data_IF_366005252785
#
_entry.id   IF_366005252785
#
_cell.length_a   1.000
_cell.length_b   1.000
_cell.length_c   1.000
_cell.angle_alpha   90.00
_cell.angle_beta   90.00
_cell.angle_gamma   90.00
#
_symmetry.space_group_name_H-M   'P 1'
#
loop_
_entity.id
_entity.type
_entity.pdbx_description
1 polymer ?
#
# COMPACT_ATOMS: atom_id res chain seq x y z
N UNK A 1 -3.33 0.82 38.02
CA UNK A 1 -4.21 1.65 39.19
C UNK A 1 -3.72 1.46 40.44
N UNK A 2 -3.75 -0.05 40.67
CA UNK A 2 -4.04 -0.40 42.04
C UNK A 2 -2.44 0.44 42.87
N UNK A 3 -1.35 0.91 41.98
CA UNK A 3 0.08 1.73 42.96
C UNK A 3 -0.45 3.21 43.19
N UNK A 4 -1.57 3.49 42.59
CA UNK A 4 -1.71 4.96 42.40
C UNK A 4 -3.00 5.24 43.06
N UNK A 5 -4.38 4.12 43.02
CA UNK A 5 -5.33 4.29 43.91
C UNK A 5 -4.62 4.49 45.72
N UNK A 6 -3.57 3.23 46.25
CA UNK A 6 -2.66 2.95 47.03
C UNK A 6 -1.93 3.86 47.51
N UNK A 7 -1.39 4.76 46.32
CA UNK A 7 -0.65 6.21 47.00
C UNK A 7 -1.58 6.85 47.66
N UNK A 8 -2.43 7.36 46.84
CA UNK A 8 -3.40 8.36 47.00
C UNK A 8 -4.19 8.04 48.53
N UNK A 9 -4.69 6.86 48.64
CA UNK A 9 -5.35 6.48 49.85
C UNK A 9 -4.25 6.60 51.23
N UNK A 10 -3.19 6.49 51.20
CA UNK A 10 -2.10 6.54 51.60
C UNK A 10 -1.12 7.59 52.68
N UNK A 11 -1.16 9.17 50.83
CA UNK A 11 -1.02 10.36 51.25
C UNK A 11 -1.96 10.85 52.43
N UNK A 12 -3.61 10.39 51.71
CA UNK A 12 -4.85 11.39 52.04
C UNK A 12 -4.92 10.33 53.89
N UNK A 13 -4.40 8.88 54.10
CA UNK A 13 -4.51 8.74 55.25
C UNK A 13 -3.51 9.94 56.58
N UNK A 14 -2.57 9.83 55.79
CA UNK A 14 -1.24 10.44 56.20
C UNK A 14 -1.37 12.23 56.68
N UNK A 15 -2.09 12.77 55.96
CA UNK A 15 -3.01 14.31 55.91
C UNK A 15 -3.86 14.05 56.94
N UNK A 16 -4.82 13.29 57.51
CA UNK A 16 -5.84 13.35 58.36
C UNK A 16 -5.43 12.46 59.55
N UNK A 17 -3.80 12.13 59.70
CA UNK A 17 -3.66 12.26 61.15
C UNK A 17 -2.32 13.09 61.27
N UNK A 18 -2.14 14.65 60.34
CA UNK A 18 -1.27 15.67 60.52
C UNK A 18 0.04 15.12 60.28
N UNK A 19 0.32 13.92 59.27
CA UNK A 19 1.38 13.97 58.91
C UNK A 19 2.22 13.93 57.41
N UNK A 20 1.12 14.67 57.00
CA UNK A 20 1.43 15.05 55.49
C UNK A 20 1.03 16.51 55.01
N UNK A 21 1.40 17.01 53.81
CA UNK A 21 0.31 18.39 53.66
C UNK A 21 -0.63 18.44 52.80
N UNK A 22 -1.49 19.14 52.23
CA UNK A 22 -2.70 18.87 51.49
C UNK A 22 -2.40 18.91 50.16
N UNK A 23 -0.83 19.97 49.99
CA UNK A 23 0.03 19.43 48.60
C UNK A 23 0.29 18.30 48.27
N UNK A 24 0.65 17.33 49.15
CA UNK A 24 1.06 16.08 48.99
C UNK A 24 -0.24 14.92 48.41
N UNK A 25 -1.54 15.42 49.15
CA UNK A 25 -2.82 15.16 49.00
C UNK A 25 -3.06 15.33 47.39
N UNK A 26 -3.05 16.37 47.28
CA UNK A 26 -3.34 16.97 45.61
C UNK A 26 -2.30 16.30 44.27
N UNK A 27 -1.11 15.94 44.74
CA UNK A 27 0.02 15.72 43.92
C UNK A 27 -0.33 14.57 43.52
N UNK A 28 -1.15 13.51 44.55
CA UNK A 28 -1.52 12.24 44.65
C UNK A 28 -2.77 12.03 43.80
N UNK A 29 -3.63 13.00 44.37
CA UNK A 29 -4.37 13.02 43.41
C UNK A 29 -4.52 13.04 42.10
N UNK A 30 -3.73 14.13 41.42
CA UNK A 30 -3.02 14.40 40.20
C UNK A 30 -2.64 13.45 39.38
N UNK A 31 -1.88 12.47 40.17
CA UNK A 31 -1.31 11.41 39.53
C UNK A 31 -2.09 10.29 39.03
N UNK A 32 -3.36 10.32 40.16
CA UNK A 32 -4.48 9.23 40.08
C UNK A 32 -5.56 9.49 38.60
N UNK A 33 -5.47 10.79 38.86
CA UNK A 33 -6.69 11.57 37.56
C UNK A 33 -5.79 11.12 36.29
N UNK A 34 -4.23 11.10 36.10
CA UNK A 34 -3.66 11.27 35.19
C UNK A 34 -3.21 9.82 34.78
N UNK A 35 -3.40 8.71 35.63
CA UNK A 35 -3.08 7.59 35.05
C UNK A 35 -4.65 7.30 34.56
N UNK A 36 -5.37 7.20 35.05
CA UNK A 36 -7.09 7.01 35.05
C UNK A 36 -7.77 7.90 33.24
N UNK A 37 -6.98 9.04 33.21
CA UNK A 37 -7.10 9.52 31.41
C UNK A 37 -6.41 8.71 30.44
N UNK A 38 -5.88 8.11 31.18
CA UNK A 38 -4.37 7.44 30.27
C UNK A 38 -5.07 6.39 30.05
N UNK A 39 -5.86 4.98 31.26
CA UNK A 39 -6.58 4.39 30.55
C UNK A 39 -7.36 4.56 29.86
N UNK A 40 -8.23 5.24 30.09
CA UNK A 40 -9.56 5.35 29.38
C UNK A 40 -9.15 6.23 27.80
N UNK A 41 -7.95 6.69 27.77
CA UNK A 41 -7.52 7.17 25.96
C UNK A 41 -7.09 5.57 25.38
N UNK A 42 -5.88 4.36 26.24
CA UNK A 42 -5.69 3.48 25.78
C UNK A 42 -7.08 2.24 25.61
N UNK A 43 -8.25 2.61 26.07
CA UNK A 43 -9.59 1.61 26.10
C UNK A 43 -10.28 2.29 24.67
N UNK A 44 -9.70 3.74 24.39
CA UNK A 44 -10.45 4.52 23.44
C UNK A 44 -9.57 3.68 22.14
N UNK A 45 -8.57 4.01 22.06
CA UNK A 45 -7.44 3.50 21.36
C UNK A 45 -7.74 1.95 21.02
N UNK A 46 -8.13 1.06 21.74
CA UNK A 46 -8.34 -0.52 22.02
C UNK A 46 -9.08 -0.39 21.04
N UNK A 47 -10.19 -0.01 21.27
CA UNK A 47 -11.50 0.01 20.21
C UNK A 47 -11.45 0.25 18.73
N UNK A 48 -10.29 1.73 18.85
CA UNK A 48 -10.41 2.41 17.28
C UNK A 48 -9.43 0.63 16.48
N UNK A 49 -8.51 0.28 17.25
CA UNK A 49 -7.68 -0.77 16.50
C UNK A 49 -8.35 -2.26 16.51
N UNK A 50 -9.04 -2.27 17.19
CA UNK A 50 -10.33 -3.54 16.76
C UNK A 50 -11.37 -3.00 15.64
N UNK A 51 -11.67 -2.44 15.71
CA UNK A 51 -12.41 -1.69 14.03
C UNK A 51 -11.85 -1.67 12.55
N UNK A 52 -10.44 -0.96 13.17
CA UNK A 52 -9.16 -1.20 12.09
C UNK A 52 -8.87 -2.48 11.67
N UNK A 53 -8.86 -3.43 12.13
CA UNK A 53 -8.53 -4.50 12.30
C UNK A 53 -9.77 -5.21 11.62
N UNK A 54 -10.95 -5.32 12.35
CA UNK A 54 -12.09 -5.70 10.97
C UNK A 54 -12.28 -5.03 10.16
N UNK A 55 -12.02 -3.95 9.62
CA UNK A 55 -11.90 -3.54 7.79
C UNK A 55 -10.91 -4.14 7.28
N UNK A 56 -9.80 -4.16 8.09
CA UNK A 56 -8.73 -4.80 7.23
C UNK A 56 -9.09 -6.11 6.75
N UNK A 57 -9.53 -7.19 7.54
CA UNK A 57 -9.65 -8.27 7.63
C UNK A 57 -11.17 -8.70 6.91
N UNK A 58 -12.37 -7.58 6.56
CA UNK A 58 -13.34 -7.46 5.80
C UNK A 58 -14.19 -8.37 6.80
N UNK A 59 -14.22 -8.20 8.57
CA UNK A 59 -15.34 -8.53 9.65
C UNK A 59 -16.23 -7.90 9.62
N UNK A 60 -17.65 -8.08 9.91
CA UNK A 60 -18.55 -7.64 10.04
C UNK A 60 -18.94 -6.99 11.46
N UNK A 61 -19.33 -5.79 11.77
CA UNK A 61 -19.27 -4.69 13.03
C UNK A 61 -19.69 -6.01 14.24
N UNK A 62 -20.57 -6.61 14.01
CA UNK A 62 -21.64 -7.68 14.74
C UNK A 62 -20.72 -8.91 15.09
N UNK A 63 -19.68 -8.91 14.65
CA UNK A 63 -19.15 -10.32 15.53
C UNK A 63 -17.88 -10.08 16.38
N UNK A 64 -17.75 -10.64 17.02
CA UNK A 64 -16.86 -10.48 18.18
C UNK A 64 -15.62 -11.11 17.84
N UNK A 65 -14.42 -10.05 17.87
CA UNK A 65 -13.22 -10.43 17.55
C UNK A 65 -12.21 -10.41 18.76
N UNK A 66 -11.92 -11.19 19.34
CA UNK A 66 -11.10 -11.87 20.41
C UNK A 66 -9.55 -12.04 20.47
N UNK A 67 -8.53 -11.49 20.64
CA UNK A 67 -7.00 -11.74 20.69
C UNK A 67 -7.18 -12.27 21.96
N UNK A 68 -7.12 -13.59 21.58
CA UNK A 68 -6.25 -14.95 22.96
C UNK A 68 -4.80 -15.08 23.11
N UNK A 69 -4.20 -14.53 22.57
CA UNK A 69 -2.64 -14.72 22.38
C UNK A 69 -1.77 -13.50 23.37
N UNK A 70 -1.04 -14.08 24.41
CA UNK A 70 -0.18 -13.26 24.94
C UNK A 70 1.05 -13.64 24.09
N UNK A 71 1.73 -12.22 23.68
CA UNK A 71 2.69 -12.13 22.45
C UNK A 71 3.99 -12.47 23.76
N UNK A 72 3.92 -13.49 24.85
CA UNK A 72 5.22 -13.59 25.21
C UNK A 72 6.95 -13.80 24.91
N UNK A 73 6.98 -14.33 23.38
CA UNK A 73 7.75 -14.06 22.85
C UNK A 73 8.92 -13.31 22.76
N UNK A 74 9.69 -13.29 23.86
CA UNK A 74 10.92 -12.28 23.42
C UNK A 74 11.42 -12.28 22.11
N UNK A 75 10.93 -10.91 21.57
CA UNK A 75 11.11 -10.62 20.31
C UNK A 75 12.87 -10.91 19.98
N UNK A 76 13.36 -12.21 19.45
CA UNK A 76 14.27 -12.65 18.65
C UNK A 76 14.87 -11.40 17.63
N UNK A 77 15.57 -10.79 18.35
CA UNK A 77 16.61 -9.73 17.26
C UNK A 77 16.92 -10.63 16.16
N UNK A 78 16.62 -10.63 15.18
CA UNK A 78 17.06 -11.02 13.79
C UNK A 78 17.85 -10.27 13.28
N UNK A 79 18.89 -10.19 12.73
CA UNK A 79 20.03 -9.72 11.82
C UNK A 79 19.09 -9.32 10.69
N UNK A 80 17.96 -8.95 10.03
CA UNK A 80 17.40 -9.53 8.87
C UNK A 80 18.13 -8.46 8.22
N UNK A 81 18.75 -8.85 7.26
CA UNK A 81 18.88 -7.76 5.74
C UNK A 81 17.69 -7.34 5.37
N UNK A 82 17.78 -5.76 5.78
CA UNK A 82 16.36 -5.22 5.00
C UNK A 82 16.67 -5.31 3.54
N UNK A 83 15.58 -6.48 2.51
CA UNK A 83 15.68 -6.24 1.18
C UNK A 83 15.14 -5.16 0.70
N UNK A 84 15.73 -5.07 -0.72
CA UNK A 84 14.95 -3.79 -1.58
C UNK A 84 13.51 -4.23 -1.83
N UNK A 85 12.72 -3.63 -1.95
CA UNK A 85 11.37 -3.75 -2.28
C UNK A 85 11.47 -3.89 -4.45
N UNK A 86 11.40 -4.67 -4.46
CA UNK A 86 11.86 -5.10 -5.96
C UNK A 86 10.32 -4.50 -6.77
N UNK A 87 8.77 -5.03 -6.22
CA UNK A 87 7.84 -4.70 -6.83
C UNK A 87 7.38 -3.36 -7.45
N UNK A 88 7.59 -2.54 -6.84
CA UNK A 88 7.71 -0.97 -7.29
C UNK A 88 8.32 -0.86 -8.58
N UNK A 89 9.82 -0.99 -8.06
CA UNK A 89 10.89 -0.89 -9.55
C UNK A 89 10.57 -1.53 -10.73
N UNK A 90 10.00 -2.77 -10.43
CA UNK A 90 9.59 -3.77 -11.50
C UNK A 90 8.56 -3.13 -12.19
N UNK A 91 7.37 -2.60 -11.59
CA UNK A 91 6.25 -2.17 -12.03
C UNK A 91 6.33 -0.38 -13.18
N UNK A 92 7.32 -0.19 -12.53
CA UNK A 92 8.12 1.48 -12.62
C UNK A 92 8.59 0.67 -14.41
N UNK A 93 9.94 -0.41 -14.61
CA UNK A 93 10.12 -0.40 -15.34
C UNK A 93 9.56 -1.27 -16.57
N UNK A 94 8.11 -1.80 -15.86
CA UNK A 94 7.14 -2.22 -16.84
C UNK A 94 6.04 -1.46 -17.68
N UNK A 95 5.90 -0.22 -16.97
CA UNK A 95 5.72 1.27 -17.31
C UNK A 95 5.90 1.72 -18.46
N UNK A 96 7.29 2.33 -18.36
CA UNK A 96 8.44 2.56 -19.22
C UNK A 96 8.57 1.62 -20.42
N UNK A 97 8.66 0.10 -20.49
CA UNK A 97 8.52 -0.72 -21.67
C UNK A 97 7.47 -0.36 -22.26
N UNK A 98 6.33 -0.46 -21.51
CA UNK A 98 5.01 -0.19 -22.54
C UNK A 98 4.69 1.21 -23.32
N UNK A 99 5.21 2.30 -22.44
CA UNK A 99 5.84 3.91 -23.16
C UNK A 99 6.36 3.64 -24.27
N UNK A 100 7.39 3.07 -23.94
CA UNK A 100 8.42 3.00 -25.16
C UNK A 100 8.04 1.90 -26.48
N UNK A 101 7.74 1.04 -26.28
CA UNK A 101 6.42 0.07 -26.82
C UNK A 101 4.72 0.77 -27.76
N UNK A 102 4.52 2.09 -27.09
CA UNK A 102 3.77 2.96 -27.55
C UNK A 102 4.39 3.80 -28.68
N UNK A 103 5.59 4.58 -27.93
CA UNK A 103 6.38 5.28 -29.03
C UNK A 103 6.63 4.50 -30.04
N UNK A 104 7.17 3.40 -30.12
CA UNK A 104 7.31 2.34 -31.36
C UNK A 104 6.36 2.55 -32.35
N UNK A 105 5.40 1.94 -31.80
CA UNK A 105 3.88 1.69 -32.74
C UNK A 105 3.94 3.00 -33.35
N UNK A 106 4.08 4.10 -32.59
CA UNK A 106 3.49 5.67 -33.00
C UNK A 106 4.81 5.72 -34.66
N UNK A 107 5.78 5.92 -33.88
CA UNK A 107 6.84 6.18 -34.92
C UNK A 107 7.00 4.84 -35.95
N UNK A 108 6.36 3.69 -36.03
CA UNK A 108 6.23 3.09 -37.00
C UNK A 108 5.18 3.30 -37.85
N UNK A 109 4.14 3.70 -37.11
CA UNK A 109 2.57 3.87 -37.85
C UNK A 109 3.24 4.71 -39.76
N UNK A 110 4.20 5.44 -39.83
CA UNK A 110 4.39 5.82 -40.68
C UNK A 110 5.21 4.76 -42.05
N UNK A 111 5.25 4.01 -41.94
CA UNK A 111 6.17 2.86 -42.30
C UNK A 111 5.00 1.87 -43.34
N UNK A 112 4.91 1.48 -44.75
CA UNK A 112 4.33 1.15 -45.57
C UNK A 112 4.05 -0.37 -45.07
N UNK A 113 2.99 -0.98 -44.89
CA UNK A 113 2.27 -2.02 -44.20
C UNK A 113 1.28 -3.13 -45.52
N UNK A 114 2.31 -3.89 -46.08
CA UNK A 114 1.88 -5.00 -46.53
C UNK A 114 1.08 -6.29 -46.05
N UNK A 115 -0.45 -6.15 -46.30
CA UNK A 115 -0.98 -7.40 -46.11
C UNK A 115 -1.41 -7.94 -46.53
N UNK A 116 -1.76 -9.59 -46.88
CA UNK A 116 -2.31 -10.78 -47.22
C UNK A 116 -3.65 -11.11 -46.71
N UNK A 117 -4.51 -11.09 -47.70
CA UNK A 117 -6.01 -11.12 -47.27
C UNK A 117 -6.19 -12.12 -47.92
N UNK A 118 -7.40 -12.81 -48.04
CA UNK A 118 -8.34 -14.22 -48.90
C UNK A 118 -9.24 -13.97 -47.68
N UNK A 119 -10.54 -13.95 -48.98
CA UNK A 119 -11.90 -14.37 -48.80
C UNK A 119 -12.76 -14.97 -49.60
N UNK A 120 -13.22 -15.83 -48.63
CA UNK A 120 -14.08 -16.38 -49.08
C UNK A 120 -15.93 -16.14 -48.64
N UNK A 121 -16.88 -15.76 -49.46
CA UNK A 121 -18.24 -15.58 -49.46
C UNK A 121 -18.92 -16.01 -50.21
N UNK A 122 -20.39 -16.96 -50.07
CA UNK A 122 -21.52 -16.72 -50.91
C UNK A 122 -22.30 -16.06 -50.78
N UNK A 123 -22.83 -15.02 -51.63
CA UNK A 123 -23.52 -14.09 -51.81
C UNK A 123 -24.96 -14.21 -52.48
N UNK A 124 -26.10 -13.98 -52.32
CA UNK A 124 -27.40 -14.14 -52.75
C UNK A 124 -27.66 -12.74 -52.85
N UNK A 125 -27.57 -12.82 -54.33
CA UNK A 125 -27.90 -11.07 -55.37
C UNK A 125 -28.94 -11.39 -55.56
N UNK A 126 -30.63 -10.69 -54.83
CA UNK A 126 -31.89 -10.62 -54.73
C UNK A 126 -32.03 -9.61 -55.66
N UNK A 127 -32.41 -9.28 -57.07
CA UNK A 127 -32.38 -8.50 -57.61
C UNK A 127 -34.54 -8.26 -58.34
N UNK A 128 -34.96 -9.44 -57.61
CA UNK A 128 -36.07 -9.10 -58.02
C UNK A 128 -37.20 -9.46 -56.39
N UNK A 129 -37.18 -9.01 -54.93
CA UNK A 129 -37.41 -8.74 -54.03
C UNK A 129 -38.32 -9.88 -53.74
N UNK A 130 -37.55 -11.78 -54.31
CA UNK A 130 -37.84 -12.89 -53.74
C UNK A 130 -37.49 -13.16 -52.59
N UNK A 131 -37.93 -12.80 -51.31
CA UNK A 131 -37.28 -12.95 -50.37
C UNK A 131 -37.50 -14.29 -49.80
N UNK A 132 -38.24 -15.31 -50.60
CA UNK A 132 -38.93 -16.44 -50.19
C UNK A 132 -38.90 -17.66 -51.03
N UNK A 133 -37.99 -17.36 -52.27
CA UNK A 133 -38.21 -18.33 -53.38
C UNK A 133 -37.12 -19.42 -52.69
N UNK A 134 -37.42 -20.76 -53.26
CA UNK A 134 -37.27 -21.71 -53.23
C UNK A 134 -35.44 -22.41 -54.39
N UNK A 135 -35.73 -21.71 -55.47
CA UNK A 135 -34.47 -21.20 -56.01
C UNK A 135 -33.62 -20.05 -56.10
N UNK A 136 -32.29 -20.53 -54.96
CA UNK A 136 -31.70 -18.73 -54.06
C UNK A 136 -30.30 -20.08 -54.84
N UNK A 137 -30.43 -18.95 -56.02
CA UNK A 137 -28.80 -19.17 -56.68
C UNK A 137 -27.71 -18.66 -55.43
N UNK A 138 -26.96 -19.07 -54.41
CA UNK A 138 -26.13 -18.52 -54.10
C UNK A 138 -24.92 -18.99 -54.87
N UNK A 139 -23.51 -17.29 -55.31
CA UNK A 139 -22.92 -17.13 -56.12
C UNK A 139 -21.99 -16.90 -55.38
N UNK A 140 -20.53 -18.21 -55.09
CA UNK A 140 -19.37 -18.08 -54.57
C UNK A 140 -18.28 -17.20 -55.16
N UNK A 141 -18.00 -16.82 -54.04
CA UNK A 141 -16.96 -15.35 -54.91
C UNK A 141 -15.42 -15.66 -53.64
N UNK A 142 -14.56 -15.76 -54.43
CA UNK A 142 -13.05 -16.48 -53.85
C UNK A 142 -12.43 -15.71 -54.57
N UNK A 143 -11.07 -14.44 -53.56
CA UNK A 143 -10.70 -13.60 -53.89
C UNK A 143 -9.32 -14.01 -53.49
N UNK A 144 -8.02 -13.85 -53.51
CA UNK A 144 -6.62 -13.59 -52.20
C UNK A 144 -5.98 -12.76 -53.54
N UNK A 145 -5.89 -11.49 -51.99
CA UNK A 145 -5.06 -10.31 -53.05
C UNK A 145 -3.83 -10.01 -52.05
N UNK A 146 -3.06 -8.85 -52.13
CA UNK A 146 -1.88 -8.49 -51.54
C UNK A 146 -2.27 -7.14 -51.59
N UNK A 147 -2.77 -5.94 -50.47
CA UNK A 147 -2.51 -4.61 -49.73
C UNK A 147 -2.00 -4.34 -49.40
N UNK A 148 -1.20 -3.14 -50.26
CA UNK A 148 -0.28 -2.13 -49.76
C UNK A 148 -0.69 -1.19 -49.21
N UNK A 149 -0.33 -0.58 -48.15
CA UNK A 149 -1.47 0.74 -47.92
C UNK A 149 0.06 1.56 -47.14
N UNK A 150 0.38 2.97 -48.00
CA UNK A 150 1.07 3.70 -47.47
C UNK A 150 0.62 5.03 -47.04
N UNK A 151 0.44 5.05 -45.57
CA UNK A 151 0.01 6.00 -44.76
C UNK A 151 0.67 7.43 -45.28
N UNK A 152 -0.06 8.48 -45.61
CA UNK A 152 0.62 9.96 -45.90
C UNK A 152 0.76 10.58 -44.18
N UNK A 153 1.53 11.03 -43.88
CA UNK A 153 1.56 11.56 -42.71
C UNK A 153 1.09 12.88 -42.65
N UNK A 154 0.02 12.91 -41.92
CA UNK A 154 -0.44 14.26 -41.06
C UNK A 154 -0.59 15.31 -40.03
N UNK A 155 -0.52 16.19 -39.88
CA UNK A 155 -0.12 17.35 -38.78
C UNK A 155 -0.67 16.70 -37.44
N UNK A 156 -2.23 15.73 -37.24
CA UNK A 156 -2.53 14.97 -35.73
C UNK A 156 -1.40 14.20 -35.94
N UNK A 157 -1.18 13.15 -36.76
CA UNK A 157 -0.15 11.72 -36.81
C UNK A 157 1.37 12.30 -36.20
N UNK A 158 1.32 13.39 -36.65
CA UNK A 158 3.27 14.21 -35.78
C UNK A 158 2.88 14.45 -34.49
N UNK A 159 1.66 15.33 -34.50
CA UNK A 159 1.46 15.44 -32.79
C UNK A 159 1.43 14.25 -31.87
N UNK A 160 0.56 12.74 -32.66
CA UNK A 160 0.83 12.03 -31.45
C UNK A 160 1.48 11.10 -31.19
N UNK A 161 2.62 11.48 -32.60
CA UNK A 161 4.36 10.31 -32.42
C UNK A 161 5.20 11.27 -31.30
N UNK A 162 5.03 12.72 -31.47
CA UNK A 162 5.38 13.70 -30.64
C UNK A 162 5.16 13.56 -29.15
N UNK A 163 3.86 13.36 -29.22
CA UNK A 163 3.03 13.08 -27.59
C UNK A 163 3.94 11.44 -27.30
N UNK A 164 3.73 10.59 -27.74
CA UNK A 164 4.26 8.91 -27.70
C UNK A 164 5.66 9.26 -27.42
N UNK A 165 6.45 10.22 -27.41
CA UNK A 165 7.84 10.21 -27.58
C UNK A 165 8.42 11.37 -25.40
N UNK A 166 7.51 12.27 -25.72
CA UNK A 166 7.36 12.60 -24.30
C UNK A 166 6.86 12.11 -23.34
N UNK A 167 5.65 10.81 -23.69
CA UNK A 167 5.33 9.89 -22.47
C UNK A 167 6.54 8.91 -22.19
N UNK A 168 7.07 8.72 -23.26
CA UNK A 168 8.25 7.84 -23.04
C UNK A 168 9.44 8.16 -22.04
N UNK A 169 9.65 9.42 -22.37
CA UNK A 169 10.42 10.34 -21.58
C UNK A 169 10.46 10.51 -20.00
N UNK A 170 8.55 10.36 -19.80
CA UNK A 170 8.62 11.37 -18.63
C UNK A 170 8.66 9.55 -17.46
N UNK A 171 7.95 8.73 -18.67
CA UNK A 171 8.27 7.43 -17.65
C UNK A 171 9.25 6.76 -17.51
N UNK A 172 10.53 7.00 -18.10
CA UNK A 172 11.74 7.02 -17.72
C UNK A 172 12.06 7.94 -16.76
N UNK A 173 12.21 8.78 -16.82
CA UNK A 173 12.16 9.86 -15.59
C UNK A 173 11.60 9.55 -14.26
N UNK A 174 10.51 9.24 -14.38
CA UNK A 174 9.62 8.11 -13.40
C UNK A 174 10.08 6.92 -13.23
N UNK A 175 10.62 6.19 -13.73
CA UNK A 175 11.03 4.99 -13.23
C UNK A 175 12.74 4.80 -12.39
N UNK A 176 13.47 6.07 -13.19
CA UNK A 176 14.54 6.42 -12.28
C UNK A 176 14.22 7.06 -10.90
N UNK A 177 13.23 7.41 -11.04
CA UNK A 177 13.09 8.51 -9.37
C UNK A 177 12.37 7.33 -8.98
N UNK A 178 11.77 6.29 -9.33
CA UNK A 178 11.43 5.51 -8.65
C UNK A 178 12.69 4.72 -7.93
N UNK A 179 13.05 4.06 -8.74
CA UNK A 179 14.59 3.63 -8.36
C UNK A 179 14.79 4.16 -7.10
N UNK A 180 15.05 5.34 -6.98
CA UNK A 180 16.33 6.23 -6.38
C UNK A 180 15.41 6.12 -4.90
N UNK A 181 13.81 6.24 -5.12
CA UNK A 181 13.00 6.36 -3.65
C UNK A 181 13.05 5.08 -3.14
N UNK A 182 13.05 3.90 -3.77
CA UNK A 182 13.18 2.50 -3.31
C UNK A 182 14.47 2.32 -2.47
N UNK A 183 15.96 2.56 -3.33
CA UNK A 183 16.66 2.71 -2.63
C UNK A 183 16.90 3.63 -0.91
N UNK A 184 16.45 4.92 -1.43
CA UNK A 184 16.28 5.61 0.02
C UNK A 184 15.14 5.33 1.06
N UNK A 185 13.84 4.73 1.03
CA UNK A 185 13.12 3.98 1.84
C UNK A 185 14.09 2.94 2.21
N UNK A 186 14.63 2.50 1.38
CA UNK A 186 15.51 1.16 1.87
C UNK A 186 16.61 1.09 3.17
N UNK A 187 17.46 2.03 2.58
CA UNK A 187 17.76 2.60 3.83
C UNK A 187 17.35 3.08 4.98
N UNK A 188 16.43 4.31 4.97
CA UNK A 188 15.50 4.14 5.84
C UNK A 188 14.79 3.41 7.08
N UNK A 189 14.49 2.24 6.35
CA UNK A 189 14.38 1.23 6.70
C UNK A 189 15.23 0.32 7.47
N UNK A 190 16.34 0.45 7.23
CA UNK A 190 17.72 -0.13 7.63
C UNK A 190 17.57 0.54 9.30
N UNK A 191 17.71 2.30 8.81
CA UNK A 191 18.15 3.02 10.21
C UNK A 191 16.69 3.04 11.23
N UNK A 192 16.08 2.84 10.77
CA UNK A 192 14.67 2.85 11.77
C UNK A 192 15.04 1.26 12.48
N UNK A 193 15.23 0.00 11.76
CA UNK A 193 15.57 -1.11 12.61
C UNK A 193 16.81 -1.22 13.50
N UNK A 194 17.93 -0.59 12.91
CA UNK A 194 19.06 -0.17 14.10
C UNK A 194 18.26 0.66 15.04
N UNK A 195 17.95 1.66 14.50
CA UNK A 195 17.22 2.90 16.18
C UNK A 195 16.33 1.70 17.33
N UNK A 196 15.39 1.23 16.45
CA UNK A 196 14.04 0.65 17.18
C UNK A 196 15.00 -0.67 18.28
N UNK A 197 16.52 -1.68 17.54
CA UNK A 197 16.45 -2.49 18.37
C UNK A 197 17.51 -1.27 19.36
N UNK A 198 18.41 -0.64 19.64
CA UNK A 198 19.05 0.14 20.22
C UNK A 198 17.92 0.81 21.41
N UNK A 199 17.01 1.26 20.70
CA UNK A 199 15.62 1.90 22.10
C UNK A 199 15.46 0.64 22.70
N UNK A 200 15.12 -0.51 21.95
CA UNK A 200 14.38 -1.68 23.08
C UNK A 200 15.44 -2.32 23.86
N UNK A 201 16.92 -2.21 23.46
CA UNK A 201 18.10 -2.31 24.21
C UNK A 201 18.01 -1.95 25.30
N UNK A 202 17.99 -0.43 25.43
CA UNK A 202 18.25 0.61 26.18
C UNK A 202 17.31 0.41 27.42
N UNK A 203 15.89 0.59 26.56
CA UNK A 203 14.31 0.18 27.38
C UNK A 203 14.60 -0.68 28.11
N UNK A 204 14.68 -1.76 27.30
CA UNK A 204 14.65 -3.01 28.40
C UNK A 204 15.62 -2.89 29.62
N UNK A 205 16.97 -2.09 29.70
CA UNK A 205 17.98 -2.29 31.01
C UNK A 205 17.54 -1.02 31.86
N UNK A 206 16.52 0.04 30.95
CA UNK A 206 16.21 1.08 32.13
C UNK A 206 15.28 0.10 32.71
N UNK A 207 13.83 -0.37 32.39
CA UNK A 207 12.96 -1.10 32.92
C UNK A 207 13.62 -2.18 33.91
N UNK A 208 14.54 -2.56 33.63
CA UNK A 208 15.33 -4.20 34.73
C UNK A 208 15.92 -3.36 36.14
N UNK A 209 16.55 -1.48 35.55
CA UNK A 209 17.07 -1.04 36.58
C UNK A 209 16.07 -0.32 37.46
N UNK A 210 14.79 0.24 36.91
CA UNK A 210 13.71 0.62 37.74
C UNK A 210 13.14 -0.22 38.41
N UNK A 211 12.78 -2.20 38.43
CA UNK A 211 12.19 -2.38 38.51
C UNK A 211 13.04 -2.84 40.04
N UNK A 212 14.34 -3.33 40.11
CA UNK A 212 15.48 -3.31 40.85
C UNK A 212 15.08 -2.60 41.60
N UNK A 213 15.35 -1.28 41.66
CA UNK A 213 14.94 -0.26 42.28
C UNK A 213 14.13 -0.17 43.26
N UNK A 214 12.59 -0.28 42.66
CA UNK A 214 11.41 -0.51 43.56
C UNK A 214 11.18 -1.57 44.58
N UNK A 215 12.01 -2.58 43.51
CA UNK A 215 11.90 -4.10 44.53
C UNK A 215 13.00 -4.21 45.71
N UNK A 216 13.88 -2.96 45.92
CA UNK A 216 14.99 -2.58 47.03
C UNK A 216 14.14 -1.90 48.12
N UNK A 217 13.29 -1.09 47.71
CA UNK A 217 13.11 0.33 48.57
C UNK A 217 11.63 -0.32 49.41
N UNK A 218 11.07 -1.47 48.95
CA UNK A 218 10.20 -2.21 50.14
C UNK A 218 10.93 -3.63 51.23
#
# INVERSE_FOLDING_TARGET
MLAADTLYGFTLLKYNNGLANQQDVNDSKVNKLNVEVSKNQIQFHLSQQYVALKILCDIPENEVVVISQDVNVAPSLRNSLVEKNTLLSNNAALNEKLAKSAYYRAKYSFVPTASIFASYQEQQYNTQSRLFDNKIDFTPSNYIGIKLSIPIPSSQSFTQSSKAKYDYLLSKNNTEQINIQVDLNTKMLQTDYEESKALFESNHEIYSLRKDTYQKIN
#
